data_IF_841708197026
#
_entry.id   IF_841708197026
#
_cell.length_a   1.000
_cell.length_b   1.000
_cell.length_c   1.000
_cell.angle_alpha   90.00
_cell.angle_beta   90.00
_cell.angle_gamma   90.00
#
_symmetry.space_group_name_H-M   'P 1'
#
loop_
_entity.id
_entity.type
_entity.pdbx_description
1 polymer ?
#
# COMPACT_ATOMS: atom_id res chain seq x y z
N UNK A 1 12.34 5.84 -19.20
CA UNK A 1 13.18 4.90 -18.27
C UNK A 1 11.98 4.26 -17.77
N UNK A 2 11.37 2.85 -18.56
CA UNK A 2 10.60 1.81 -17.96
C UNK A 2 11.05 1.60 -16.52
N UNK A 3 10.98 2.44 -15.15
CA UNK A 3 11.33 1.55 -14.27
C UNK A 3 10.28 0.23 -14.44
N UNK A 4 10.81 -1.24 -14.18
CA UNK A 4 9.92 -2.06 -13.84
C UNK A 4 9.15 -2.06 -12.84
N UNK A 5 7.98 -1.92 -12.37
CA UNK A 5 7.14 -2.06 -11.21
C UNK A 5 7.57 -2.92 -10.19
N UNK A 6 7.97 -3.28 -8.98
CA UNK A 6 7.97 -4.24 -8.69
C UNK A 6 7.13 -5.54 -8.49
N UNK A 7 7.64 -6.74 -7.94
CA UNK A 7 6.85 -7.90 -8.16
C UNK A 7 5.83 -7.76 -6.85
N UNK A 8 4.46 -8.12 -7.22
CA UNK A 8 3.46 -8.00 -5.88
C UNK A 8 2.83 -9.47 -6.23
N UNK A 9 1.99 -10.11 -4.97
CA UNK A 9 1.58 -11.27 -5.13
C UNK A 9 -0.03 -10.92 -5.03
N UNK A 10 -0.55 -9.85 -4.74
CA UNK A 10 -1.73 -9.50 -4.64
C UNK A 10 -1.61 -7.89 -4.91
N UNK A 11 -2.70 -7.58 -5.67
CA UNK A 11 -3.51 -6.23 -6.14
C UNK A 11 -4.79 -5.96 -5.62
N UNK A 12 -4.60 -4.60 -4.80
CA UNK A 12 -6.14 -3.90 -5.05
C UNK A 12 -6.19 -2.27 -5.59
N UNK A 13 -7.22 -2.15 -6.69
CA UNK A 13 -7.76 -0.38 -6.47
C UNK A 13 -8.47 -0.15 -5.37
N UNK A 14 -8.35 0.58 -4.60
CA UNK A 14 -9.05 1.69 -3.31
C UNK A 14 -9.80 2.78 -4.16
N UNK A 15 -9.04 3.26 -5.02
CA UNK A 15 -10.20 4.16 -5.85
C UNK A 15 -9.67 5.59 -4.97
N UNK A 16 -10.75 5.85 -4.44
CA UNK A 16 -11.18 6.99 -4.40
C UNK A 16 -11.46 7.37 -2.82
N UNK A 17 -11.36 6.29 -2.11
CA UNK A 17 -11.57 5.68 -0.49
C UNK A 17 -10.32 6.62 0.17
N UNK A 18 -10.60 7.48 1.13
CA UNK A 18 -10.05 8.60 1.89
C UNK A 18 -9.91 8.12 3.31
N UNK A 19 -8.18 8.23 3.87
CA UNK A 19 -8.13 8.94 5.39
C UNK A 19 -8.15 7.10 5.93
N UNK A 20 -9.38 7.37 6.98
CA UNK A 20 -9.69 6.60 8.05
C UNK A 20 -10.07 4.52 7.33
N UNK A 21 -10.78 4.81 6.09
CA UNK A 21 -11.19 3.67 5.56
C UNK A 21 -10.24 2.98 4.74
N UNK A 22 -9.45 3.67 3.89
CA UNK A 22 -8.34 3.37 3.37
C UNK A 22 -7.64 2.40 3.98
N UNK A 23 -7.03 3.06 5.35
CA UNK A 23 -6.37 2.40 6.32
C UNK A 23 -7.15 1.16 7.13
N UNK A 24 -7.95 1.11 7.53
CA UNK A 24 -8.53 -0.03 7.76
C UNK A 24 -9.01 -1.06 6.79
N UNK A 25 -8.92 -0.82 5.59
CA UNK A 25 -9.38 -1.64 4.63
C UNK A 25 -7.82 -2.50 3.85
N UNK A 26 -6.90 -1.68 4.30
CA UNK A 26 -5.69 -1.86 4.30
C UNK A 26 -5.67 -2.92 5.14
N UNK A 27 -5.19 -2.25 6.37
CA UNK A 27 -5.05 -3.39 7.43
C UNK A 27 -5.54 -4.74 7.41
N UNK A 28 -6.75 -4.90 7.04
CA UNK A 28 -7.79 -6.12 7.31
C UNK A 28 -7.08 -7.18 6.25
N UNK A 29 -6.62 -6.83 4.95
CA UNK A 29 -5.79 -7.68 3.84
C UNK A 29 -4.30 -7.69 3.81
N UNK A 30 -3.69 -6.82 4.85
CA UNK A 30 -2.14 -7.07 4.72
C UNK A 30 -2.25 -8.10 6.26
N UNK A 31 -3.05 -8.02 7.19
CA UNK A 31 -3.23 -9.53 8.12
C UNK A 31 -4.08 -10.68 7.66
N UNK A 32 -4.06 -10.62 6.76
CA UNK A 32 -5.25 -11.95 5.96
C UNK A 32 -4.01 -12.88 5.37
N UNK A 33 -3.23 -11.92 4.91
CA UNK A 33 -1.98 -12.32 3.62
C UNK A 33 -0.30 -12.14 4.21
N UNK A 34 0.27 -12.44 5.69
CA UNK A 34 1.46 -12.29 6.20
C UNK A 34 2.62 -12.71 5.11
N UNK A 35 3.46 -11.68 5.01
CA UNK A 35 4.66 -12.01 4.32
C UNK A 35 4.51 -11.37 2.67
N UNK A 36 3.29 -11.54 2.05
CA UNK A 36 3.05 -10.84 0.77
C UNK A 36 3.69 -9.77 0.52
N UNK A 37 3.78 -9.11 -0.74
CA UNK A 37 3.86 -8.07 -1.13
C UNK A 37 2.12 -7.40 -1.85
N UNK A 38 1.80 -6.50 -1.21
CA UNK A 38 0.41 -5.98 -1.91
C UNK A 38 0.61 -4.55 -2.98
N UNK A 39 0.34 -4.61 -4.10
CA UNK A 39 0.34 -3.57 -4.72
C UNK A 39 -1.38 -2.64 -4.47
N UNK A 40 -1.05 -1.39 -4.26
CA UNK A 40 -2.48 -0.44 -3.75
C UNK A 40 -2.50 0.62 -4.80
N UNK A 41 -3.53 0.89 -5.19
CA UNK A 41 -3.73 1.97 -5.74
C UNK A 41 -4.94 2.78 -5.32
N UNK A 42 -4.16 3.86 -4.57
CA UNK A 42 -4.77 5.03 -3.96
C UNK A 42 -4.80 6.42 -4.61
N UNK A 43 -5.91 7.08 -4.66
CA UNK A 43 -6.14 8.12 -5.44
C UNK A 43 -6.28 9.51 -4.21
N UNK A 44 -6.76 9.11 -2.87
CA UNK A 44 -6.34 9.76 -1.66
C UNK A 44 -5.27 10.34 -2.10
N UNK A 45 -5.05 11.84 -1.47
CA UNK A 45 -4.19 12.95 -1.37
C UNK A 45 -3.13 12.59 -0.17
N UNK A 46 -4.06 11.98 0.66
CA UNK A 46 -3.27 11.76 1.84
C UNK A 46 -2.13 10.17 1.78
N UNK A 47 -2.80 9.85 1.21
CA UNK A 47 -1.79 8.02 0.81
C UNK A 47 -0.44 8.53 0.69
N UNK A 48 0.01 9.55 0.13
CA UNK A 48 1.65 9.33 0.36
C UNK A 48 2.21 9.86 1.45
N UNK A 49 1.59 10.31 2.23
CA UNK A 49 2.34 10.75 3.85
C UNK A 49 1.60 9.91 4.77
N UNK A 50 0.64 9.22 4.65
CA UNK A 50 -0.14 8.36 5.57
C UNK A 50 0.58 6.55 5.50
N UNK A 51 0.57 6.51 4.30
CA UNK A 51 1.15 4.72 4.06
C UNK A 51 2.49 4.48 4.73
N UNK A 52 3.47 5.75 4.23
CA UNK A 52 5.44 5.42 4.98
C UNK A 52 4.77 5.27 6.66
N UNK A 53 3.78 6.50 6.73
CA UNK A 53 4.01 6.94 8.45
C UNK A 53 2.95 5.28 9.11
N UNK A 54 2.00 4.61 8.17
CA UNK A 54 1.01 3.69 8.76
C UNK A 54 2.02 2.09 8.58
N UNK A 55 3.19 2.51 7.81
CA UNK A 55 4.01 1.33 7.65
C UNK A 55 4.92 0.82 8.46
N UNK A 56 5.14 2.18 9.29
CA UNK A 56 6.28 2.22 10.45
C UNK A 56 5.50 2.28 11.36
N UNK A 57 4.46 2.61 11.58
CA UNK A 57 3.93 2.01 13.05
C UNK A 57 3.57 0.62 13.03
N UNK A 58 3.19 -0.20 12.12
CA UNK A 58 2.70 -0.98 12.18
C UNK A 58 3.18 -2.20 12.04
N UNK A 59 4.68 -1.63 11.58
CA UNK A 59 5.99 -2.98 11.43
C UNK A 59 5.80 -3.85 9.95
N UNK A 60 4.71 -3.59 9.29
CA UNK A 60 4.66 -3.32 7.51
C UNK A 60 5.66 -2.30 6.85
N UNK A 61 5.84 -2.90 6.25
CA UNK A 61 7.24 -2.36 4.71
C UNK A 61 6.53 -1.90 3.30
N UNK A 62 7.02 -0.43 3.41
CA UNK A 62 6.53 -0.34 2.29
C UNK A 62 8.12 -0.22 1.39
N UNK A 63 7.51 -0.86 -0.05
CA UNK A 63 8.98 -1.48 -0.80
C UNK A 63 8.68 -0.61 -2.12
N UNK A 64 8.19 0.11 -2.20
CA UNK A 64 7.99 1.23 -3.57
C UNK A 64 7.00 1.87 -3.08
N UNK A 65 6.76 3.23 -3.56
CA UNK A 65 5.66 4.37 -4.09
C UNK A 65 5.48 4.98 -5.44
N UNK A 66 5.00 5.00 -6.69
CA UNK A 66 4.96 5.60 -7.66
C UNK A 66 3.67 7.09 -7.53
N UNK A 67 4.16 7.96 -7.27
CA UNK A 67 2.77 9.32 -6.59
C UNK A 67 2.26 10.05 -8.40
N UNK A 68 2.98 9.31 -9.22
CA UNK A 68 2.45 9.62 -10.65
C UNK A 68 1.39 8.47 -11.07
N UNK A 69 1.77 7.60 -10.66
CA UNK A 69 0.54 6.40 -10.93
C UNK A 69 -0.05 5.91 -9.65
N UNK A 70 0.20 6.69 -8.63
CA UNK A 70 -0.81 6.30 -7.54
C UNK A 70 -0.95 5.28 -7.04
N UNK A 71 0.49 4.55 -7.04
CA UNK A 71 0.48 3.19 -6.54
C UNK A 71 2.03 3.13 -5.63
N UNK A 72 1.68 1.98 -4.73
CA UNK A 72 1.81 1.46 -3.48
C UNK A 72 2.25 0.22 -3.67
N UNK A 73 3.93 0.00 -2.81
CA UNK A 73 3.90 -1.57 -2.90
C UNK A 73 4.09 -2.16 -1.64
N UNK A 74 3.37 -2.51 -0.21
CA UNK A 74 3.67 -2.89 0.70
C UNK A 74 3.57 -4.46 1.14
N UNK A 75 4.61 -4.70 1.79
CA UNK A 75 4.86 -6.15 2.24
C UNK A 75 4.10 -6.47 3.54
N UNK A 76 3.40 -6.93 4.04
CA UNK A 76 2.82 -7.07 5.03
C UNK A 76 3.79 -7.86 6.14
N UNK A 77 3.69 -7.64 7.36
CA UNK A 77 4.69 -8.13 8.10
C UNK A 77 4.45 -9.66 8.21
N UNK A 78 5.37 -10.36 8.10
CA UNK A 78 5.01 -11.81 8.93
C UNK A 78 4.88 -12.12 10.61
#
# INVERSE_FOLDING_TARGET
MADTPPAHDLEWDAGDLACGDLVLELRRRVRAEPGKVFKLIARDPGAPADLPAWCGMTGHQLIAQDSAAQTYWIRAKS
#
